data_IF_591424927374
#
_entry.id   IF_591424927374
#
_cell.length_a   1.000
_cell.length_b   1.000
_cell.length_c   1.000
_cell.angle_alpha   90.00
_cell.angle_beta   90.00
_cell.angle_gamma   90.00
#
_symmetry.space_group_name_H-M   'P 1'
#
loop_
_entity.id
_entity.type
_entity.pdbx_description
1 polymer ?
#
# COMPACT_ATOMS: atom_id res chain seq x y z
N UNK A 1 -10.53 15.13 -13.47
CA UNK A 1 -10.66 13.41 -12.60
C UNK A 1 -12.35 12.92 -12.68
N UNK A 2 -12.59 11.78 -13.04
CA UNK A 2 -13.45 11.46 -12.61
C UNK A 2 -14.02 10.89 -11.26
N UNK A 3 -14.73 11.22 -10.22
CA UNK A 3 -15.06 10.95 -8.95
C UNK A 3 -14.99 9.21 -8.75
N UNK A 4 -14.02 8.83 -8.14
CA UNK A 4 -14.12 7.06 -7.85
C UNK A 4 -15.83 6.94 -7.35
N UNK A 5 -16.04 5.96 -7.89
CA UNK A 5 -17.23 4.68 -7.02
C UNK A 5 -16.87 3.58 -6.48
N UNK A 6 -17.51 3.28 -5.38
CA UNK A 6 -17.31 1.73 -4.38
C UNK A 6 -17.70 0.92 -5.78
N UNK A 7 -16.63 0.07 -5.51
CA UNK A 7 -16.50 -1.21 -6.60
C UNK A 7 -16.08 -0.64 -7.81
N UNK A 8 -15.33 0.22 -8.19
CA UNK A 8 -14.55 0.69 -9.15
C UNK A 8 -13.13 0.11 -9.06
N UNK A 9 -12.54 -0.74 -10.19
CA UNK A 9 -11.37 -1.39 -9.81
C UNK A 9 -10.24 -0.66 -11.09
N UNK A 10 -9.11 -0.50 -10.39
CA UNK A 10 -7.87 0.05 -11.05
C UNK A 10 -6.71 -1.24 -10.86
N UNK A 11 -5.82 -1.09 -11.53
CA UNK A 11 -4.63 -1.45 -11.30
C UNK A 11 -3.77 -0.62 -10.74
N UNK A 12 -2.38 -1.15 -9.89
CA UNK A 12 -1.68 -0.50 -8.96
C UNK A 12 -0.01 -0.88 -9.83
N UNK A 13 0.07 0.12 -10.03
CA UNK A 13 1.75 0.21 -10.79
C UNK A 13 2.98 0.92 -9.34
N UNK A 14 3.72 0.45 -8.98
CA UNK A 14 4.79 0.68 -8.22
C UNK A 14 5.99 0.85 -9.17
N UNK A 15 6.57 2.01 -9.06
CA UNK A 15 8.25 2.43 -10.02
C UNK A 15 9.07 2.26 -9.07
N UNK A 16 10.36 2.21 -9.58
CA UNK A 16 11.64 2.55 -8.92
C UNK A 16 11.87 4.15 -9.12
N UNK A 17 12.35 4.96 -8.32
CA UNK A 17 13.02 6.59 -8.64
C UNK A 17 13.20 6.59 -10.35
N UNK A 18 14.23 5.20 -11.01
CA UNK A 18 14.62 5.64 -12.29
C UNK A 18 13.54 5.17 -13.02
N UNK A 19 12.60 5.62 -12.49
CA UNK A 19 11.13 5.28 -13.83
C UNK A 19 10.70 3.69 -14.45
N UNK A 20 11.48 3.27 -13.80
CA UNK A 20 11.60 1.61 -14.03
C UNK A 20 10.22 1.16 -13.48
N UNK A 21 9.49 0.45 -13.92
CA UNK A 21 8.46 -0.25 -13.31
C UNK A 21 8.95 -1.52 -11.94
N UNK A 22 8.67 -1.44 -10.74
CA UNK A 22 8.84 -2.49 -10.01
C UNK A 22 8.20 -3.81 -9.86
N UNK A 23 6.96 -3.62 -10.02
CA UNK A 23 5.88 -4.68 -9.35
C UNK A 23 4.33 -4.16 -9.93
N UNK A 24 3.61 -4.77 -10.66
CA UNK A 24 2.44 -4.28 -10.61
C UNK A 24 1.21 -5.34 -10.37
N UNK A 25 -0.20 -4.83 -9.21
CA UNK A 25 -1.11 -5.39 -8.93
C UNK A 25 -2.20 -5.25 -10.18
N UNK A 26 -2.85 -6.43 -10.82
CA UNK A 26 -4.04 -6.44 -11.86
C UNK A 26 -5.40 -5.53 -11.15
N UNK A 27 -5.31 -5.46 -9.61
CA UNK A 27 -6.85 -5.48 -9.18
C UNK A 27 -6.80 -4.61 -8.20
N UNK A 28 -7.12 -3.96 -7.66
CA UNK A 28 -7.75 -3.21 -6.63
C UNK A 28 -9.14 -2.56 -6.78
N UNK A 29 -9.97 -2.95 -5.66
CA UNK A 29 -11.40 -2.39 -5.46
C UNK A 29 -11.21 -1.09 -4.90
N UNK A 30 -11.81 0.06 -5.29
CA UNK A 30 -12.15 1.02 -4.59
C UNK A 30 -13.24 0.29 -3.44
N UNK A 31 -13.12 1.21 -1.94
CA UNK A 31 -13.90 0.86 -0.67
C UNK A 31 -14.60 2.48 -0.15
N UNK A 32 -13.91 3.03 -0.79
CA UNK A 32 -14.16 4.40 0.17
C UNK A 32 -12.95 5.14 0.46
N UNK A 33 -12.85 6.40 1.35
CA UNK A 33 -11.76 6.72 1.87
C UNK A 33 -11.96 7.99 2.82
N UNK A 34 -11.59 8.82 3.85
CA UNK A 34 -11.61 9.37 5.09
C UNK A 34 -10.47 10.52 4.71
N UNK A 35 -10.34 11.60 5.45
CA UNK A 35 -9.52 12.89 5.08
C UNK A 35 -8.01 12.87 5.05
N UNK A 36 -7.52 11.06 5.69
CA UNK A 36 -6.71 11.24 5.03
C UNK A 36 -5.82 9.69 4.29
N UNK A 37 -6.73 8.91 4.03
CA UNK A 37 -6.84 7.74 2.99
C UNK A 37 -7.56 7.77 2.02
N UNK A 38 -7.34 7.37 0.82
CA UNK A 38 -8.16 6.27 -0.31
C UNK A 38 -8.04 4.84 0.28
N UNK A 39 -9.20 4.31 0.02
CA UNK A 39 -8.92 2.75 0.77
C UNK A 39 -9.66 1.75 -0.89
N UNK A 40 -8.61 0.89 -0.59
CA UNK A 40 -8.83 -0.29 -1.71
C UNK A 40 -9.15 -1.60 -1.49
N UNK A 41 -9.47 -2.67 -1.43
CA UNK A 41 -9.55 -4.25 -1.28
C UNK A 41 -8.98 -5.12 -2.33
N UNK A 42 -8.01 -6.04 -2.19
CA UNK A 42 -7.83 -7.31 -3.18
C UNK A 42 -8.42 -8.52 -2.58
N UNK A 43 -7.91 -9.65 -3.13
CA UNK A 43 -8.41 -10.99 -2.63
C UNK A 43 -7.68 -11.71 -4.28
N UNK A 44 -6.46 -12.75 -4.04
CA UNK A 44 -6.32 -13.49 -5.14
C UNK A 44 -6.32 -13.20 -6.00
N UNK A 45 -5.48 -11.60 -6.23
CA UNK A 45 -5.12 -10.57 -7.47
C UNK A 45 -3.50 -11.24 -7.61
N UNK A 46 -3.55 -11.39 -9.24
CA UNK A 46 -2.40 -11.55 -9.67
C UNK A 46 -0.99 -10.12 -9.71
N UNK A 47 -0.32 -10.37 -9.37
CA UNK A 47 1.20 -9.61 -9.16
C UNK A 47 1.97 -10.15 -10.32
N UNK A 48 2.83 -8.97 -10.90
CA UNK A 48 4.11 -9.01 -11.80
C UNK A 48 4.84 -8.11 -11.50
N UNK A 49 6.40 -9.11 -11.01
CA UNK A 49 7.50 -8.62 -10.74
C UNK A 49 7.96 -7.78 -12.25
N UNK A 50 9.15 -7.08 -12.06
CA UNK A 50 9.98 -6.45 -12.61
C UNK A 50 10.28 -6.99 -13.90
N UNK A 51 10.85 -8.56 -13.44
CA UNK A 51 11.18 -9.23 -14.34
C UNK A 51 10.58 -10.39 -15.15
N UNK A 52 9.05 -9.71 -15.31
CA UNK A 52 8.08 -10.57 -15.82
C UNK A 52 7.23 -12.09 -14.90
N UNK A 53 7.89 -12.50 -13.95
CA UNK A 53 7.56 -13.41 -13.35
C UNK A 53 6.09 -12.75 -12.58
N UNK A 54 5.26 -13.94 -12.12
CA UNK A 54 3.76 -13.63 -12.02
C UNK A 54 3.67 -14.31 -10.64
N UNK A 55 3.06 -14.03 -9.90
CA UNK A 55 2.13 -14.86 -8.78
C UNK A 55 1.02 -14.02 -8.19
N UNK A 56 -0.01 -14.94 -7.36
CA UNK A 56 -1.25 -14.76 -6.73
C UNK A 56 -1.09 -14.43 -5.79
N UNK A 57 -1.55 -13.09 -5.08
CA UNK A 57 -2.01 -13.06 -3.12
C UNK A 57 -2.76 -14.31 -2.97
N UNK A 58 -2.53 -14.74 -1.75
CA UNK A 58 -2.99 -15.49 -0.97
C UNK A 58 -4.24 -15.24 -0.15
N UNK A 59 -3.88 -14.02 0.36
CA UNK A 59 -4.83 -13.65 1.84
C UNK A 59 -5.36 -12.73 1.45
N UNK A 60 -6.81 -12.16 1.42
CA UNK A 60 -7.42 -10.64 1.41
C UNK A 60 -6.68 -9.54 1.47
N UNK A 61 -6.47 -8.04 1.26
CA UNK A 61 -5.79 -7.32 1.65
C UNK A 61 -6.58 -5.95 1.71
N UNK A 62 -6.45 -5.07 2.77
CA UNK A 62 -6.98 -3.75 2.30
C UNK A 62 -5.88 -2.50 2.59
N UNK A 63 -5.90 -1.69 1.45
CA UNK A 63 -4.89 -0.90 1.56
C UNK A 63 -5.00 0.67 1.50
N UNK A 64 -4.39 1.03 1.92
CA UNK A 64 -4.56 2.50 2.63
C UNK A 64 -3.44 3.61 1.70
N UNK A 65 -4.22 3.95 0.98
CA UNK A 65 -3.25 5.08 0.22
C UNK A 65 -3.11 6.42 1.19
N UNK A 66 -1.82 6.83 1.45
CA UNK A 66 -2.22 8.39 1.99
C UNK A 66 -2.45 9.60 0.88
N UNK A 67 -2.95 10.00 1.41
CA UNK A 67 -3.49 11.79 0.21
C UNK A 67 -2.00 12.48 0.73
N UNK A 68 -1.51 12.45 2.05
CA UNK A 68 -0.53 13.59 2.37
C UNK A 68 0.53 12.81 2.53
N UNK A 69 0.96 12.13 2.83
CA UNK A 69 2.22 11.63 3.26
C UNK A 69 3.15 10.32 2.60
N UNK A 70 4.31 10.14 2.37
CA UNK A 70 4.88 9.51 1.72
C UNK A 70 4.84 8.12 2.14
N UNK A 71 3.68 7.26 1.96
CA UNK A 71 3.22 6.01 2.97
C UNK A 71 2.43 5.65 2.35
N UNK A 72 2.07 4.22 2.09
CA UNK A 72 1.31 3.30 1.90
C UNK A 72 1.35 2.08 2.64
N UNK A 73 -0.35 1.61 3.22
CA UNK A 73 -0.63 0.90 4.15
C UNK A 73 -1.00 -0.51 3.52
N UNK A 74 -0.18 -1.85 3.45
CA UNK A 74 -1.25 -2.74 3.15
C UNK A 74 -1.70 -3.94 4.26
N UNK A 75 -2.82 -3.90 4.85
CA UNK A 75 -3.43 -4.85 6.17
C UNK A 75 -3.85 -6.28 5.26
N UNK A 76 -2.92 -7.27 6.19
CA UNK A 76 -2.46 -8.97 4.96
C UNK A 76 -4.05 -9.47 6.22
N UNK A 77 -5.14 -9.53 5.71
CA UNK A 77 -5.66 -10.54 6.49
C UNK A 77 -5.55 -11.96 6.49
N UNK A 78 -4.77 -12.17 7.25
CA UNK A 78 -3.96 -13.95 7.76
C UNK A 78 -5.18 -14.72 8.54
N UNK A 79 -5.21 -15.97 8.21
CA UNK A 79 -5.31 -16.94 9.52
C UNK A 79 -4.64 -16.63 11.12
N UNK A 80 -3.57 -16.41 10.94
CA UNK A 80 -2.53 -16.59 12.20
C UNK A 80 -3.29 -14.92 12.83
N UNK A 81 -3.99 -13.62 11.78
CA UNK A 81 -3.77 -12.41 12.48
C UNK A 81 -3.82 -11.29 11.30
N UNK A 82 -4.11 -10.43 11.78
CA UNK A 82 -3.66 -8.88 11.31
C UNK A 82 -2.13 -8.69 10.82
N UNK A 83 -1.76 -8.86 9.52
CA UNK A 83 -0.30 -8.34 9.38
C UNK A 83 -0.59 -6.65 8.59
N UNK A 84 0.67 -5.94 8.75
CA UNK A 84 0.29 -4.59 7.73
C UNK A 84 1.83 -4.56 7.10
N UNK A 85 2.15 -4.22 5.86
CA UNK A 85 3.30 -4.20 5.19
C UNK A 85 2.92 -2.84 4.72
N UNK A 86 3.74 -1.80 5.20
CA UNK A 86 3.97 -0.70 4.74
C UNK A 86 5.14 0.02 3.60
N UNK A 87 4.68 0.67 2.82
CA UNK A 87 5.61 0.80 1.99
C UNK A 87 6.10 2.65 1.96
N UNK A 88 7.60 2.85 2.10
CA UNK A 88 7.98 4.05 1.93
C UNK A 88 7.52 4.51 0.50
N UNK A 89 7.17 5.60 0.16
CA UNK A 89 6.43 5.71 -1.22
C UNK A 89 6.37 7.57 -1.41
N UNK A 90 6.50 7.64 -3.01
CA UNK A 90 5.96 9.20 -2.92
C UNK A 90 4.65 9.11 -2.98
N UNK A 91 3.31 10.23 -2.97
CA UNK A 91 2.39 10.47 -2.65
C UNK A 91 2.08 9.43 -3.74
N UNK A 92 0.86 9.30 -3.95
CA UNK A 92 0.36 8.35 -5.22
C UNK A 92 -0.73 9.70 -6.30
N UNK A 93 -0.37 8.80 -7.48
CA UNK A 93 -1.59 9.14 -8.54
C UNK A 93 -2.39 8.68 -8.94
N UNK A 94 -3.65 8.81 -9.32
CA UNK A 94 -4.82 8.09 -10.59
C UNK A 94 -4.54 8.72 -12.10
N UNK A 95 -3.96 7.85 -12.80
CA UNK A 95 -3.95 7.82 -14.69
C UNK A 95 -4.69 6.67 -14.96
N UNK A 96 -5.27 6.69 -15.81
CA UNK A 96 -6.39 5.78 -16.74
C UNK A 96 -7.00 4.58 -16.02
N UNK A 97 -7.13 4.59 -15.56
CA UNK A 97 -7.94 3.78 -14.19
C UNK A 97 -6.76 2.88 -13.42
N UNK A 98 -4.74 3.42 -13.15
CA UNK A 98 -4.08 3.03 -12.45
C UNK A 98 -3.93 3.56 -11.32
N UNK A 99 -3.36 3.27 -9.87
CA UNK A 99 -2.81 4.07 -8.95
C UNK A 99 -1.27 4.17 -9.33
N UNK A 100 -0.89 5.04 -9.38
CA UNK A 100 0.63 5.07 -9.35
C UNK A 100 1.47 5.48 -8.74
N UNK A 101 2.83 5.16 -8.00
CA UNK A 101 3.37 5.37 -7.01
C UNK A 101 4.92 5.06 -7.13
N UNK A 102 5.92 6.01 -6.56
CA UNK A 102 7.44 5.21 -6.59
C UNK A 102 7.49 5.04 -5.46
N UNK A 103 7.95 4.27 -5.10
CA UNK A 103 8.73 3.27 -4.31
C UNK A 103 9.85 3.38 -3.71
N UNK A 104 10.17 3.97 -2.56
CA UNK A 104 11.52 4.22 -2.42
C UNK A 104 12.06 2.91 -0.94
N UNK A 105 12.33 1.91 -1.29
CA UNK A 105 12.54 1.03 -0.80
C UNK A 105 12.48 0.42 0.68
N UNK A 106 12.25 1.15 1.44
CA UNK A 106 12.15 1.04 2.74
C UNK A 106 10.74 0.46 3.27
N UNK A 107 10.63 -0.52 3.94
CA UNK A 107 9.27 -0.94 4.19
C UNK A 107 9.32 -1.57 5.85
N UNK A 108 7.86 -1.31 6.27
CA UNK A 108 8.03 -1.55 7.86
C UNK A 108 6.89 -2.60 7.83
N UNK A 109 7.74 -3.92 8.38
CA UNK A 109 6.51 -5.31 8.47
C UNK A 109 5.68 -4.92 10.16
N UNK A 110 4.67 -4.79 9.96
CA UNK A 110 3.70 -5.01 11.63
C UNK A 110 3.14 -5.97 11.62
N UNK A 111 3.35 -7.04 12.80
CA UNK A 111 2.98 -8.13 13.34
C UNK A 111 1.51 -7.84 13.83
N UNK A 112 0.74 -9.12 14.13
CA UNK A 112 -0.58 -8.97 15.00
C UNK A 112 -0.48 -8.58 16.31
N UNK A 113 1.07 -8.45 17.24
CA UNK A 113 1.15 -8.41 18.69
C UNK A 113 1.55 -6.89 18.58
N UNK A 114 1.85 -5.80 17.30
CA UNK A 114 1.88 -4.81 17.42
C UNK A 114 3.17 -4.55 17.33
N UNK A 115 4.31 -5.35 17.33
CA UNK A 115 5.52 -5.79 16.60
C UNK A 115 5.94 -5.04 15.16
N UNK A 116 6.83 -3.95 15.34
CA UNK A 116 7.28 -4.16 13.82
C UNK A 116 9.00 -4.37 13.05
N UNK A 117 9.15 -4.06 12.47
CA UNK A 117 10.44 -4.94 12.07
C UNK A 117 10.41 -3.67 10.51
N UNK A 118 11.52 -2.79 10.25
CA UNK A 118 12.36 -1.97 9.45
C UNK A 118 12.83 -3.22 8.38
N UNK A 119 12.32 -3.32 6.93
CA UNK A 119 13.15 -3.96 6.12
C UNK A 119 13.60 -3.08 5.06
N UNK A 120 14.87 -3.64 4.25
CA UNK A 120 15.19 -3.35 3.20
C UNK A 120 16.28 -2.08 3.09
N UNK A 121 16.75 -1.78 4.19
CA UNK A 121 17.90 -0.70 4.59
C UNK A 121 19.08 -0.62 3.80
N UNK A 122 19.64 -1.77 3.52
CA UNK A 122 20.43 -2.13 2.54
C UNK A 122 20.17 -2.20 1.44
N UNK A 123 18.87 -2.40 0.90
CA UNK A 123 18.60 -1.74 -0.75
C UNK A 123 18.40 -0.43 -1.13
N UNK A 124 17.88 0.16 0.14
CA UNK A 124 17.55 1.70 -0.04
C UNK A 124 18.87 2.60 0.16
N UNK A 125 19.74 1.80 0.89
CA UNK A 125 21.38 2.03 0.87
C UNK A 125 21.57 2.60 -0.32
N UNK A 126 22.14 1.30 -1.20
CA UNK A 126 22.38 1.05 -2.35
C UNK A 126 21.14 2.25 -3.34
N UNK A 127 20.32 1.95 -3.20
CA UNK A 127 19.59 2.96 -4.66
C UNK A 127 20.13 4.19 -4.32
N UNK A 128 19.80 5.03 -3.17
CA UNK A 128 19.92 5.90 -2.78
C UNK A 128 21.33 6.27 -3.39
N UNK A 129 22.56 5.51 -3.36
CA UNK A 129 23.48 5.88 -4.15
C UNK A 129 23.76 6.26 -5.76
N UNK A 130 23.08 4.97 -5.99
CA UNK A 130 23.20 4.46 -7.68
C UNK A 130 22.30 5.74 -8.43
N UNK A 131 20.69 5.15 -7.85
CA UNK A 131 19.63 6.36 -8.43
C UNK A 131 19.60 8.13 -8.20
N UNK A 132 21.03 8.76 -7.35
CA UNK A 132 20.89 9.86 -6.64
C UNK A 132 20.02 10.28 -6.28
N UNK A 133 19.30 9.71 -4.91
CA UNK A 133 18.62 10.30 -3.94
C UNK A 133 18.83 11.56 -3.80
N UNK A 134 17.97 12.39 -3.54
CA UNK A 134 18.65 14.34 -3.19
C UNK A 134 18.85 14.16 -2.08
N UNK A 135 19.12 15.23 -1.01
CA UNK A 135 18.97 14.93 0.11
C UNK A 135 17.87 15.34 0.74
N UNK A 136 17.04 16.25 0.26
CA UNK A 136 15.82 16.67 0.38
C UNK A 136 14.50 15.44 0.13
N UNK A 137 15.20 14.79 -0.28
CA UNK A 137 14.07 12.92 -0.77
C UNK A 137 14.41 12.45 0.26
N UNK A 138 15.76 11.81 1.02
CA UNK A 138 16.25 11.22 2.21
C UNK A 138 15.76 11.87 3.51
N UNK A 139 15.40 13.33 3.31
CA UNK A 139 15.49 13.53 4.62
C UNK A 139 13.84 13.31 4.85
N UNK A 140 12.82 13.69 3.11
CA UNK A 140 11.60 13.22 3.46
C UNK A 140 11.62 11.79 4.21
N UNK A 141 11.94 11.08 3.51
CA UNK A 141 11.86 9.22 3.72
C UNK A 141 12.20 8.98 4.76
N UNK A 142 12.83 9.69 5.89
CA UNK A 142 13.53 9.81 6.95
C UNK A 142 12.41 9.62 8.35
N UNK A 143 11.79 10.81 7.74
CA UNK A 143 10.91 11.77 8.65
C UNK A 143 9.47 11.23 8.30
N UNK A 144 9.12 10.41 7.51
CA UNK A 144 7.74 9.61 6.98
C UNK A 144 7.82 8.47 7.81
N UNK A 145 9.17 7.71 7.42
CA UNK A 145 9.09 6.33 8.62
C UNK A 145 9.35 6.52 9.47
N UNK A 146 9.89 7.51 10.40
CA UNK A 146 9.35 8.27 11.98
C UNK A 146 7.97 8.34 12.23
N UNK A 147 7.33 8.53 11.20
CA UNK A 147 5.68 9.21 11.42
C UNK A 147 4.85 8.12 11.21
N UNK A 148 5.49 7.09 10.16
CA UNK A 148 4.61 6.47 10.33
C UNK A 148 4.87 4.88 11.39
N UNK A 149 5.65 4.88 11.99
CA UNK A 149 6.37 4.29 13.48
C UNK A 149 5.31 4.69 14.50
N UNK A 150 5.78 5.70 14.60
CA UNK A 150 4.48 6.75 15.49
C UNK A 150 2.73 6.38 15.49
N UNK A 151 2.35 6.19 14.55
CA UNK A 151 1.13 5.84 14.29
C UNK A 151 1.14 4.24 14.46
N UNK A 152 2.23 3.02 14.16
CA UNK A 152 1.98 2.03 14.59
C UNK A 152 2.09 2.09 16.37
N UNK A 153 2.93 2.21 16.80
CA UNK A 153 2.84 3.02 18.44
C UNK A 153 1.66 2.96 19.03
N UNK A 154 0.86 4.50 18.11
CA UNK A 154 -0.04 5.07 18.80
C UNK A 154 -1.50 4.17 18.75
N UNK A 155 -1.95 3.12 17.69
CA UNK A 155 -2.56 2.33 17.24
C UNK A 155 -3.52 3.14 16.17
N UNK A 156 -2.75 4.09 15.83
CA UNK A 156 -3.46 5.25 14.92
C UNK A 156 -4.47 4.37 13.68
N UNK A 157 -5.09 5.18 13.42
CA UNK A 157 -5.93 4.20 12.01
C UNK A 157 -5.12 4.21 11.11
N UNK A 158 -4.72 3.18 10.08
CA UNK A 158 -5.18 1.66 10.16
C UNK A 158 -4.88 1.07 11.07
N UNK A 159 -4.09 1.33 11.94
CA UNK A 159 -3.17 0.76 12.82
C UNK A 159 -4.36 -0.16 14.05
N UNK A 160 -5.97 -0.26 13.54
CA UNK A 160 -6.51 -0.69 14.54
C UNK A 160 -7.18 -2.08 13.62
N UNK A 161 -7.50 -2.85 14.47
CA UNK A 161 -7.81 -4.16 14.19
C UNK A 161 -9.61 -4.21 13.96
N UNK A 162 -10.21 -3.57 14.72
CA UNK A 162 -11.71 -3.66 14.60
C UNK A 162 -12.10 -2.43 13.29
N UNK A 163 -11.34 -1.65 12.93
CA UNK A 163 -11.35 -0.80 11.63
C UNK A 163 -11.27 -1.60 10.12
N UNK A 164 -9.57 -2.26 10.34
CA UNK A 164 -9.52 -2.63 9.15
C UNK A 164 -10.55 -4.13 9.09
N UNK A 165 -10.95 -4.70 9.92
CA UNK A 165 -12.09 -5.61 9.74
C UNK A 165 -13.27 -5.27 9.07
N UNK A 166 -14.10 -4.02 9.55
CA UNK A 166 -14.97 -3.30 8.93
C UNK A 166 -15.03 -2.61 7.77
N UNK A 167 -13.59 -2.50 7.37
CA UNK A 167 -13.05 -1.95 5.68
C UNK A 167 -13.28 -3.35 4.84
N UNK A 168 -12.50 -4.59 5.96
CA UNK A 168 -13.02 -5.86 4.99
C UNK A 168 -14.63 -5.96 4.74
N UNK A 169 -15.17 -6.43 5.71
CA UNK A 169 -16.68 -6.53 5.38
C UNK A 169 -17.24 -5.53 4.22
N UNK A 170 -16.75 -4.58 4.28
CA UNK A 170 -17.39 -3.57 3.10
C UNK A 170 -16.88 -4.55 1.69
N UNK A 171 -15.65 -4.68 2.05
CA UNK A 171 -15.11 -4.52 0.61
C UNK A 171 -15.77 -6.03 -0.28
N UNK A 172 -16.14 -6.77 0.71
CA UNK A 172 -16.74 -8.30 0.55
C UNK A 172 -18.20 -7.95 0.29
N UNK A 173 -18.81 -7.01 1.08
CA UNK A 173 -20.24 -7.00 0.58
C UNK A 173 -20.16 -5.95 -0.82
N UNK A 174 -19.67 -5.54 -1.77
CA UNK A 174 -18.91 -4.07 -2.30
C UNK A 174 -18.90 -5.23 -3.70
N UNK A 175 -18.12 -5.84 -3.56
CA UNK A 175 -18.02 -7.41 -4.61
C UNK A 175 -19.00 -8.07 -4.56
N UNK A 176 -19.79 -8.65 -3.84
CA UNK A 176 -21.07 -9.60 -3.68
C UNK A 176 -22.02 -8.52 -4.59
N UNK A 177 -22.49 -7.71 -4.76
CA UNK A 177 -23.01 -6.47 -5.02
C UNK A 177 -22.92 -6.52 -6.67
N UNK A 178 -21.51 -6.43 -6.90
CA UNK A 178 -21.23 -6.68 -8.21
C UNK A 178 -21.22 -7.60 -9.04
N UNK A 179 -21.56 -8.49 -8.32
CA UNK A 179 -21.40 -9.96 -8.63
C UNK A 179 -23.29 -10.21 -9.20
N UNK A 180 -24.20 -9.29 -8.94
CA UNK A 180 -25.12 -9.54 -8.36
C UNK A 180 -26.12 -8.98 -9.64
N UNK A 181 -24.93 -7.97 -10.65
CA UNK A 181 -25.58 -7.31 -11.63
C UNK A 181 -24.70 -7.50 -12.80
#
# INVERSE_FOLDING_TARGET
MAKLKEGDMLAIHSYKHDGKIHRSWDEATYIGENDEYTIFGNNKTLVTESDGRTWKTKEPAIMYFSKKSWFNIIGQLKESGIYYYCNIASPFVIEENTIKYIDYDLDLRVFPDGSFKILDRGEYQYHKKIMHYSKDIDQILKSELSILINHVRNHDFPFCEKQIKENYENYVKIKKEKIKK
#
